data_IF_571822610586
#
_entry.id   IF_571822610586
#
_cell.length_a   1.000
_cell.length_b   1.000
_cell.length_c   1.000
_cell.angle_alpha   90.00
_cell.angle_beta   90.00
_cell.angle_gamma   90.00
#
_symmetry.space_group_name_H-M   'P 1'
#
loop_
_entity.id
_entity.type
_entity.pdbx_description
1 polymer ?
#
# COMPACT_ATOMS: atom_id res chain seq x y z
N UNK A 1 3.68 10.03 21.80
CA UNK A 1 3.26 10.57 20.91
C UNK A 1 2.06 9.45 19.86
N UNK A 2 0.95 10.88 20.19
CA UNK A 2 0.05 10.38 19.56
C UNK A 2 0.19 10.06 18.04
N UNK A 3 -0.79 8.75 17.51
CA UNK A 3 -0.47 8.72 15.89
C UNK A 3 -1.86 8.24 15.72
N UNK A 4 -2.51 9.34 14.51
CA UNK A 4 -3.60 8.54 13.62
C UNK A 4 -3.54 7.69 12.90
N UNK A 5 -4.61 6.73 12.70
CA UNK A 5 -4.24 5.72 11.86
C UNK A 5 -5.47 5.38 10.61
N UNK A 6 -5.20 5.65 10.03
CA UNK A 6 -6.39 5.32 8.44
C UNK A 6 -5.95 3.65 8.39
N UNK A 7 -7.52 2.76 8.42
CA UNK A 7 -7.65 1.55 7.75
C UNK A 7 -8.50 1.69 6.56
N UNK A 8 -8.16 0.96 5.82
CA UNK A 8 -9.11 0.88 4.76
C UNK A 8 -9.27 -0.26 4.14
N UNK A 9 -10.14 -1.31 4.17
CA UNK A 9 -10.05 -2.68 2.71
C UNK A 9 -11.55 -2.27 2.09
N UNK A 10 -11.41 -2.96 0.80
CA UNK A 10 -12.24 -3.14 0.08
C UNK A 10 -12.32 -4.44 -1.06
N UNK A 11 -12.80 -4.88 -1.69
CA UNK A 11 -12.73 -5.92 -2.45
C UNK A 11 -13.27 -5.62 -3.45
N UNK A 12 -13.41 -5.83 -5.08
CA UNK A 12 -13.93 -5.79 -6.16
C UNK A 12 -15.46 -6.08 -6.07
N UNK A 13 -16.34 -5.85 -6.67
CA UNK A 13 -17.63 -6.27 -6.47
C UNK A 13 -18.29 -7.63 -7.17
N UNK A 14 -17.09 -7.98 -8.12
CA UNK A 14 -17.04 -9.30 -9.12
C UNK A 14 -15.65 -9.28 -9.87
N UNK A 15 -15.22 -10.69 -9.70
CA UNK A 15 -13.68 -10.88 -11.28
C UNK A 15 -13.98 -10.22 -12.59
N UNK A 16 -15.47 -9.79 -12.63
CA UNK A 16 -15.51 -9.40 -14.25
C UNK A 16 -14.43 -8.23 -14.25
N UNK A 17 -13.88 -7.75 -15.65
CA UNK A 17 -13.12 -7.01 -16.11
C UNK A 17 -13.90 -5.72 -16.00
N UNK A 18 -15.00 -5.60 -16.12
CA UNK A 18 -15.15 -3.80 -15.79
C UNK A 18 -15.26 -3.76 -14.09
N UNK A 19 -15.34 -4.65 -13.32
CA UNK A 19 -15.29 -4.35 -11.44
C UNK A 19 -13.95 -4.73 -11.37
N UNK A 20 -12.64 -5.44 -11.73
CA UNK A 20 -11.43 -5.21 -12.02
C UNK A 20 -10.88 -3.84 -12.74
N UNK A 21 -11.63 -3.23 -13.47
CA UNK A 21 -10.81 -1.77 -14.09
C UNK A 21 -11.44 -1.11 -13.02
N UNK A 22 -12.75 -0.99 -12.46
CA UNK A 22 -12.98 -0.23 -11.23
C UNK A 22 -11.86 -0.54 -9.93
N UNK A 23 -11.96 -1.55 -9.63
CA UNK A 23 -10.66 -1.84 -8.66
C UNK A 23 -9.68 -1.11 -8.86
N UNK A 24 -8.72 -1.40 -10.15
CA UNK A 24 -7.61 -0.91 -10.11
C UNK A 24 -7.56 0.71 -10.68
N UNK A 25 -8.45 1.35 -11.46
CA UNK A 25 -8.65 2.83 -11.16
C UNK A 25 -8.51 3.34 -9.48
N UNK A 26 -9.25 2.45 -8.87
CA UNK A 26 -9.18 3.19 -7.28
C UNK A 26 -7.97 3.38 -6.58
N UNK A 27 -7.14 1.67 -6.97
CA UNK A 27 -5.48 1.96 -6.40
C UNK A 27 -5.12 2.84 -6.85
N UNK A 28 -5.00 3.14 -8.49
CA UNK A 28 -4.47 4.44 -9.04
C UNK A 28 -4.51 5.66 -8.56
N UNK A 29 -5.86 5.98 -8.22
CA UNK A 29 -6.72 7.26 -7.10
C UNK A 29 -5.65 7.33 -5.86
N UNK A 30 -5.87 6.04 -5.40
CA UNK A 30 -4.53 6.19 -3.96
C UNK A 30 -3.39 6.32 -4.02
N UNK A 31 -2.43 5.60 -4.81
CA UNK A 31 -1.27 5.71 -5.37
C UNK A 31 -0.58 7.20 -6.00
N UNK A 32 -1.70 8.19 -6.84
CA UNK A 32 -1.48 9.37 -6.82
C UNK A 32 -1.61 10.20 -5.51
N UNK A 33 -2.51 10.06 -4.68
CA UNK A 33 -2.69 10.60 -3.41
C UNK A 33 -1.36 10.48 -2.34
N UNK A 34 -0.18 9.51 -2.59
CA UNK A 34 0.51 9.25 -1.74
C UNK A 34 1.77 9.99 -1.30
N UNK A 35 1.89 10.55 -2.31
CA UNK A 35 2.92 11.42 -2.04
C UNK A 35 2.48 12.17 -1.03
N UNK A 36 1.61 12.79 -0.95
CA UNK A 36 0.70 13.89 0.14
C UNK A 36 1.26 13.53 1.34
N UNK A 37 1.01 12.26 1.35
CA UNK A 37 0.60 11.11 3.17
C UNK A 37 1.94 11.03 3.32
N UNK A 38 2.81 10.96 2.53
CA UNK A 38 4.41 10.60 3.07
C UNK A 38 4.85 12.25 2.94
N UNK A 39 4.82 13.04 2.24
CA UNK A 39 5.42 14.25 2.45
C UNK A 39 4.97 14.72 4.09
N UNK A 40 3.28 14.68 4.71
CA UNK A 40 3.00 15.08 5.55
C UNK A 40 3.65 14.18 7.08
N UNK A 41 4.51 13.14 6.35
CA UNK A 41 5.20 12.22 7.44
C UNK A 41 4.53 10.97 7.81
N UNK A 42 3.34 10.56 7.33
CA UNK A 42 2.91 9.51 7.23
C UNK A 42 4.14 8.11 6.82
N UNK A 43 3.43 7.15 7.23
CA UNK A 43 4.41 5.57 7.06
C UNK A 43 2.90 4.88 6.74
N UNK A 44 3.08 3.82 5.52
CA UNK A 44 1.91 2.71 5.02
C UNK A 44 2.58 1.53 5.08
N UNK A 45 1.58 0.43 4.74
CA UNK A 45 1.72 -0.63 3.88
C UNK A 45 0.23 -0.81 3.40
N UNK A 46 0.47 -1.29 2.19
CA UNK A 46 -1.28 -1.78 1.69
C UNK A 46 -0.50 -2.97 1.09
N UNK A 47 -1.62 -3.65 1.15
CA UNK A 47 -1.76 -5.08 0.16
C UNK A 47 -2.71 -4.78 -0.78
N UNK A 48 -2.81 -5.19 -2.06
CA UNK A 48 -3.43 -5.49 -3.01
C UNK A 48 -2.94 -6.37 -4.49
N UNK A 49 -3.94 -6.93 -4.57
CA UNK A 49 -4.08 -8.05 -5.80
C UNK A 49 -5.26 -7.76 -6.66
N UNK A 50 -5.94 -8.89 -7.75
CA UNK A 50 -6.87 -8.40 -8.15
C UNK A 50 -8.04 -8.75 -7.38
N UNK A 51 -7.93 -9.50 -5.84
CA UNK A 51 -9.08 -9.79 -5.56
C UNK A 51 -9.23 -8.66 -3.68
N UNK A 52 -8.21 -7.80 -3.49
CA UNK A 52 -8.38 -7.04 -2.15
C UNK A 52 -7.44 -5.68 -3.14
N UNK A 53 -7.90 -4.55 -1.67
CA UNK A 53 -6.99 -3.17 -1.91
C UNK A 53 -7.33 -2.90 -0.36
N UNK A 54 -5.77 -3.38 0.26
CA UNK A 54 -6.13 -3.13 2.02
C UNK A 54 -4.76 -1.64 2.30
N UNK A 55 -4.94 -1.01 2.83
CA UNK A 55 -4.85 0.34 3.24
C UNK A 55 -4.40 0.49 4.69
N UNK A 56 -2.98 0.37 5.28
CA UNK A 56 -3.10 1.01 6.39
C UNK A 56 -2.09 1.98 6.65
N UNK A 57 -2.78 3.37 6.99
CA UNK A 57 -1.37 4.39 7.31
C UNK A 57 -1.36 4.69 8.63
N UNK A 58 -0.35 5.34 8.43
CA UNK A 58 0.35 6.02 10.34
C UNK A 58 0.68 7.75 10.02
N UNK A 59 0.37 8.42 10.45
CA UNK A 59 -0.05 9.69 10.77
C UNK A 59 0.76 9.85 11.73
N UNK A 60 1.98 9.89 12.31
CA UNK A 60 2.44 10.63 13.80
C UNK A 60 2.23 12.14 14.05
N UNK A 61 1.62 12.55 15.36
CA UNK A 61 1.71 13.81 15.23
C UNK A 61 0.71 14.51 14.73
N UNK A 62 -0.50 13.63 13.95
CA UNK A 62 -1.70 14.21 12.81
C UNK A 62 -2.82 14.18 14.01
N UNK A 63 -3.81 14.79 14.02
CA UNK A 63 -5.17 15.09 14.26
C UNK A 63 -5.68 14.05 13.70
N UNK A 64 -6.80 13.70 14.10
CA UNK A 64 -7.88 12.84 13.69
C UNK A 64 -8.53 14.60 11.89
N UNK A 65 -8.77 15.67 12.47
CA UNK A 65 -8.66 16.55 11.49
C UNK A 65 -8.44 16.72 10.16
N UNK A 66 -6.82 16.68 10.57
CA UNK A 66 -5.74 16.86 9.62
C UNK A 66 -5.75 15.70 8.54
N UNK A 67 -5.67 14.50 9.27
CA UNK A 67 -5.73 13.28 8.55
C UNK A 67 -6.63 13.01 7.86
N UNK A 68 -8.20 13.67 8.12
CA UNK A 68 -9.51 13.65 7.26
C UNK A 68 -9.18 14.49 6.13
N UNK A 69 -8.79 15.64 6.59
CA UNK A 69 -8.30 16.99 5.24
C UNK A 69 -7.29 15.80 3.93
N UNK A 70 -6.24 15.35 4.24
CA UNK A 70 -5.66 15.06 3.71
C UNK A 70 -6.15 13.55 2.71
N UNK A 71 -7.22 12.92 3.20
CA UNK A 71 -7.17 11.35 2.98
C UNK A 71 -8.61 11.68 1.87
N UNK A 72 -9.56 12.97 2.03
CA UNK A 72 -10.51 13.46 1.72
C UNK A 72 -11.00 13.09 0.37
N UNK A 73 -9.76 13.76 -0.71
CA UNK A 73 -9.98 13.41 -1.86
C UNK A 73 -9.72 12.03 -2.59
N UNK A 74 -9.16 11.08 -1.51
CA UNK A 74 -9.11 9.24 -1.97
C UNK A 74 -10.55 8.83 -1.54
N UNK A 75 -10.74 9.64 -0.26
CA UNK A 75 -12.68 9.08 -0.21
C UNK A 75 -13.44 9.66 -1.24
N UNK A 76 -13.51 11.15 -1.97
CA UNK A 76 -13.70 11.01 -3.05
C UNK A 76 -14.21 10.08 -4.09
N UNK A 77 -12.98 9.84 -4.31
CA UNK A 77 -12.47 8.89 -5.33
C UNK A 77 -13.24 7.91 -5.35
N UNK A 78 -12.90 6.84 -4.13
CA UNK A 78 -14.02 5.94 -3.77
C UNK A 78 -15.25 6.04 -3.92
N UNK A 79 -16.18 7.00 -3.41
CA UNK A 79 -17.35 7.78 -3.80
C UNK A 79 -18.02 7.85 -5.33
N UNK A 80 -16.94 8.39 -5.77
CA UNK A 80 -17.22 8.63 -7.44
C UNK A 80 -16.93 7.11 -7.99
N UNK A 81 -16.47 6.30 -7.63
CA UNK A 81 -16.48 4.97 -8.35
C UNK A 81 -17.35 4.08 -7.64
N UNK A 82 -18.50 4.72 -6.72
CA UNK A 82 -19.29 3.67 -6.32
C UNK A 82 -18.76 2.31 -5.67
N UNK A 83 -17.51 2.76 -4.68
CA UNK A 83 -16.78 1.75 -3.84
C UNK A 83 -17.18 2.23 -2.74
N UNK A 84 -17.76 1.08 -1.91
CA UNK A 84 -17.93 1.26 -0.36
C UNK A 84 -16.98 -0.45 -0.16
N UNK A 85 -16.08 0.71 1.15
CA UNK A 85 -15.34 0.04 2.13
C UNK A 85 -16.08 -1.14 2.89
N UNK A 86 -15.56 -2.21 3.05
CA UNK A 86 -15.73 -3.01 3.99
C UNK A 86 -15.25 -2.90 5.55
N UNK A 87 -14.38 -2.18 5.48
CA UNK A 87 -13.25 -1.17 6.62
C UNK A 87 -13.22 -0.07 6.10
N UNK A 88 -13.53 0.84 7.05
CA UNK A 88 -12.96 2.28 6.96
C UNK A 88 -13.08 3.17 8.14
N UNK A 89 -11.99 3.11 8.60
CA UNK A 89 -11.54 3.67 10.09
C UNK A 89 -10.53 4.79 9.95
N UNK A 90 -10.48 5.80 10.89
CA UNK A 90 -9.74 6.68 11.16
C UNK A 90 -9.79 7.13 12.72
N UNK A 91 -8.78 6.31 13.14
CA UNK A 91 -8.81 6.56 14.59
C UNK A 91 -7.51 7.07 14.91
N UNK A 92 -7.77 8.05 16.43
CA UNK A 92 -6.44 8.14 16.86
C UNK A 92 -5.70 7.37 18.03
N UNK A 93 -4.72 6.97 17.97
CA UNK A 93 -4.01 5.93 19.02
C UNK A 93 -2.97 6.26 19.76
N UNK A 94 -2.76 6.41 21.25
CA UNK A 94 -2.29 6.90 22.35
C UNK A 94 -0.56 6.99 22.16
N UNK A 95 0.05 5.69 21.42
CA UNK A 95 1.29 5.12 21.18
C UNK A 95 1.26 5.03 19.67
N UNK A 96 2.76 4.73 19.33
CA UNK A 96 3.15 3.79 18.32
C UNK A 96 2.76 2.76 18.16
N UNK A 97 3.00 2.06 19.23
CA UNK A 97 2.68 0.03 19.62
C UNK A 97 1.05 0.43 19.21
N UNK A 98 0.27 1.13 19.70
CA UNK A 98 -1.14 1.12 19.90
C UNK A 98 -1.62 1.13 18.00
N UNK A 99 -0.73 1.99 17.21
CA UNK A 99 -0.81 2.01 16.02
C UNK A 99 -0.51 0.77 14.86
N UNK A 100 0.29 0.34 15.04
CA UNK A 100 1.02 -0.39 14.65
C UNK A 100 0.72 -1.94 14.55
N UNK A 101 -0.33 -2.24 15.30
CA UNK A 101 -1.14 -3.29 15.19
C UNK A 101 -2.45 -3.21 13.74
N UNK A 102 -2.82 -1.78 13.89
CA UNK A 102 -3.60 -2.03 12.73
C UNK A 102 -2.74 -1.58 11.20
N UNK A 103 -1.69 -1.97 10.98
CA UNK A 103 -0.64 -2.08 9.95
C UNK A 103 -0.33 -4.20 10.08
N UNK A 104 -0.40 -4.57 10.93
CA UNK A 104 0.25 -5.71 11.30
C UNK A 104 -1.36 -6.81 11.07
N UNK A 105 -2.23 -6.22 11.55
CA UNK A 105 -3.45 -6.75 11.59
C UNK A 105 -4.53 -7.08 10.16
N UNK A 106 -3.77 -5.76 9.15
CA UNK A 106 -4.08 -6.02 7.72
C UNK A 106 -3.03 -7.38 7.20
N UNK A 107 -2.33 -8.13 8.07
CA UNK A 107 -1.37 -8.96 7.63
C UNK A 107 -2.11 -10.60 7.53
N UNK A 108 -3.28 -10.21 6.87
CA UNK A 108 -3.73 -12.16 7.42
C UNK A 108 -3.59 -13.78 6.98
N UNK A 109 -1.96 -12.92 5.81
CA UNK A 109 -1.28 -14.28 5.38
C UNK A 109 0.08 -14.28 6.32
N UNK A 110 0.59 -14.98 6.85
CA UNK A 110 2.24 -16.11 7.18
C UNK A 110 2.91 -15.87 5.73
N UNK A 111 3.41 -14.82 5.81
CA UNK A 111 4.40 -15.07 5.10
C UNK A 111 5.50 -16.78 5.23
N UNK A 112 5.30 -17.69 4.32
CA UNK A 112 5.86 -18.48 4.80
C UNK A 112 7.51 -19.38 3.95
N UNK A 113 8.45 -18.71 4.72
CA UNK A 113 9.47 -18.63 3.82
C UNK A 113 9.84 -19.74 3.32
N UNK A 114 10.35 -19.80 2.28
CA UNK A 114 10.55 -21.51 1.03
C UNK A 114 9.29 -21.89 0.30
N UNK A 115 8.23 -21.56 1.01
CA UNK A 115 7.47 -21.94 -0.03
C UNK A 115 7.18 -20.41 -1.18
N UNK A 116 7.26 -19.30 -0.43
CA UNK A 116 6.55 -18.36 -1.49
C UNK A 116 7.89 -17.69 -2.48
N UNK A 117 7.59 -17.36 -3.43
CA UNK A 117 8.48 -16.46 -4.22
C UNK A 117 8.80 -14.75 -4.09
N UNK A 118 10.19 -14.38 -3.76
CA UNK A 118 9.67 -12.86 -2.95
C UNK A 118 10.39 -12.15 -4.39
N UNK A 119 10.03 -11.41 -4.72
CA UNK A 119 10.60 -9.75 -5.79
C UNK A 119 10.38 -8.97 -5.18
N UNK A 120 11.04 -7.62 -4.58
CA UNK A 120 11.50 -6.37 -4.12
C UNK A 120 11.53 -5.55 -4.71
N UNK A 121 11.28 -4.33 -5.23
CA UNK A 121 11.73 -3.06 -5.93
C UNK A 121 11.47 -2.00 -5.27
N UNK A 122 12.42 -1.11 -4.91
CA UNK A 122 12.40 0.54 -4.79
C UNK A 122 11.98 1.27 -5.26
N UNK A 123 10.89 1.77 -5.02
CA UNK A 123 9.95 2.97 -6.44
C UNK A 123 10.49 4.30 -6.06
N UNK A 124 11.15 4.59 -7.11
CA UNK A 124 11.93 6.24 -6.69
C UNK A 124 10.67 7.38 -7.12
N UNK A 125 10.52 8.30 -6.23
CA UNK A 125 9.67 9.38 -6.20
C UNK A 125 9.54 9.87 -7.53
N UNK A 126 10.67 9.64 -8.73
CA UNK A 126 10.39 10.32 -9.85
C UNK A 126 9.10 9.72 -10.92
N UNK A 127 8.58 8.82 -10.07
CA UNK A 127 7.79 7.78 -11.47
C UNK A 127 6.06 8.63 -11.00
N UNK A 128 6.39 8.95 -9.72
CA UNK A 128 5.12 10.01 -9.76
C UNK A 128 5.11 11.91 -10.02
N UNK A 129 6.40 11.83 -10.61
CA UNK A 129 6.80 13.22 -11.28
C UNK A 129 7.00 13.37 -12.94
N UNK A 130 6.78 12.35 -13.26
CA UNK A 130 7.02 11.77 -15.13
C UNK A 130 5.47 11.55 -15.10
N UNK A 131 5.17 11.98 -16.00
CA UNK A 131 3.85 12.53 -17.11
C UNK A 131 2.91 11.20 -17.03
N UNK A 132 3.85 9.87 -17.72
CA UNK A 132 3.30 8.60 -17.80
C UNK A 132 3.81 7.62 -16.89
N UNK A 133 4.89 8.25 -15.93
CA UNK A 133 5.43 7.41 -14.68
C UNK A 133 4.03 6.43 -13.54
N UNK A 134 3.50 7.13 -13.13
CA UNK A 134 2.58 6.61 -12.77
C UNK A 134 1.52 5.47 -13.40
N UNK A 135 1.01 6.01 -14.65
CA UNK A 135 0.18 4.89 -15.44
C UNK A 135 1.12 3.82 -15.76
N UNK A 136 2.24 3.89 -15.78
CA UNK A 136 2.93 2.42 -16.04
C UNK A 136 3.32 1.87 -15.10
N UNK A 137 3.58 2.63 -13.97
CA UNK A 137 3.68 1.81 -12.55
C UNK A 137 2.11 0.92 -12.07
N UNK A 138 1.60 1.72 -12.42
CA UNK A 138 -0.19 1.12 -12.20
C UNK A 138 -0.59 -0.07 -13.13
N UNK A 139 0.07 0.10 -14.36
CA UNK A 139 -0.38 -1.14 -15.67
C UNK A 139 0.81 -2.13 -15.07
N UNK A 140 1.92 -1.83 -15.21
CA UNK A 140 3.00 -3.23 -13.88
C UNK A 140 2.08 -4.02 -12.69
N UNK A 141 1.99 -3.07 -12.06
CA UNK A 141 1.28 -3.56 -11.21
C UNK A 141 0.01 -4.58 -10.96
N UNK A 142 -1.02 -4.09 -11.91
CA UNK A 142 -1.54 -4.45 -12.61
C UNK A 142 -1.58 -6.17 -13.72
N UNK A 143 -0.93 -5.89 -14.14
CA UNK A 143 0.16 -7.16 -14.79
C UNK A 143 0.22 -8.00 -13.77
N UNK A 144 0.77 -7.78 -12.74
CA UNK A 144 1.44 -8.68 -11.53
C UNK A 144 0.28 -9.34 -11.18
N UNK A 145 -0.76 -8.69 -10.42
CA UNK A 145 -2.02 -9.17 -10.11
C UNK A 145 -2.95 -10.18 -11.30
N UNK A 146 -2.54 -10.07 -12.06
CA UNK A 146 -3.24 -10.30 -13.19
C UNK A 146 -2.45 -12.25 -13.68
N UNK A 147 -1.39 -12.07 -13.07
CA UNK A 147 -0.28 -12.97 -12.95
C UNK A 147 -0.58 -13.87 -11.24
N UNK A 148 -1.34 -13.51 -10.64
CA UNK A 148 -1.90 -13.89 -9.31
C UNK A 148 -0.42 -13.81 -7.85
N UNK A 149 0.26 -12.27 -8.11
CA UNK A 149 0.98 -11.76 -8.01
C UNK A 149 0.28 -10.94 -6.70
N UNK A 150 0.50 -11.10 -5.28
CA UNK A 150 0.05 -10.08 -3.96
C UNK A 150 1.32 -9.15 -4.18
N UNK A 151 0.47 -8.24 -4.15
CA UNK A 151 1.91 -6.47 -3.87
C UNK A 151 1.55 -6.64 -2.47
N UNK A 152 3.05 -6.18 -1.90
CA UNK A 152 3.23 -5.81 -0.67
C UNK A 152 3.78 -4.37 -0.99
N UNK A 153 3.39 -2.98 -0.59
CA UNK A 153 3.88 -1.45 -0.54
C UNK A 153 4.09 -1.14 0.20
N UNK A 154 5.08 -0.73 0.18
CA UNK A 154 5.57 -0.35 2.14
C UNK A 154 6.56 1.14 1.65
N UNK A 155 5.50 2.12 2.14
CA UNK A 155 5.76 3.54 1.84
C UNK A 155 6.37 4.25 3.36
N UNK A 156 7.59 5.14 3.18
CA UNK A 156 8.24 5.67 4.08
C UNK A 156 9.32 6.92 3.23
N UNK A 157 8.68 7.93 4.04
CA UNK A 157 10.14 9.62 3.71
C UNK A 157 11.19 9.56 3.91
N UNK A 158 12.25 8.43 3.70
CA UNK A 158 13.65 8.87 4.64
C UNK A 158 14.54 9.74 4.07
N UNK A 159 14.26 11.03 3.65
CA UNK A 159 15.47 11.61 2.77
C UNK A 159 16.42 12.05 3.93
N UNK A 160 17.52 12.89 3.71
CA UNK A 160 18.65 13.13 3.82
C UNK A 160 18.03 14.19 5.37
N UNK A 161 17.52 14.64 5.09
CA UNK A 161 16.51 15.95 5.45
C UNK A 161 15.84 15.95 6.70
N UNK A 162 15.08 14.87 6.55
CA UNK A 162 13.95 14.14 7.76
C UNK A 162 14.37 13.45 9.01
N UNK A 163 15.90 12.65 8.43
CA UNK A 163 16.49 11.91 8.99
C UNK A 163 17.52 12.97 9.52
N UNK A 164 17.82 14.13 10.04
CA UNK A 164 18.63 15.18 9.91
C UNK A 164 20.53 14.91 9.06
N UNK A 165 20.64 14.29 8.44
CA UNK A 165 21.82 14.30 7.52
C UNK A 165 23.12 13.34 8.05
N UNK A 166 22.62 12.14 8.63
CA UNK A 166 23.34 11.42 9.34
C UNK A 166 23.88 10.62 8.10
N UNK A 167 25.33 10.80 8.80
CA UNK A 167 26.97 10.03 7.92
C UNK A 167 26.52 8.80 7.95
N UNK A 168 25.94 7.87 7.36
CA UNK A 168 25.57 6.61 7.71
C UNK A 168 25.63 5.95 6.36
N UNK A 169 26.13 4.10 6.41
CA UNK A 169 25.74 3.16 5.43
C UNK A 169 24.69 3.30 4.23
N UNK A 170 23.48 3.93 4.86
CA UNK A 170 22.36 3.47 4.12
C UNK A 170 22.15 3.85 2.58
N UNK A 171 22.10 2.63 1.95
CA UNK A 171 21.70 3.08 0.41
C UNK A 171 21.17 4.18 -0.31
N UNK A 172 21.60 4.77 -1.07
CA UNK A 172 21.46 6.31 -1.32
C UNK A 172 19.92 6.25 -2.09
N UNK A 173 19.30 4.99 -2.86
CA UNK A 173 18.11 4.63 -3.51
C UNK A 173 17.18 4.68 -2.48
N UNK A 174 17.53 4.12 -1.33
CA UNK A 174 16.18 5.11 -0.18
C UNK A 174 15.72 6.01 0.11
N UNK A 175 17.14 7.09 0.06
CA UNK A 175 16.62 8.32 0.41
C UNK A 175 16.13 9.23 -0.51
N UNK A 176 15.73 8.69 -2.11
CA UNK A 176 15.18 9.28 -3.33
C UNK A 176 14.00 8.05 -3.33
N UNK A 177 13.47 7.30 -2.81
CA UNK A 177 12.30 6.29 -2.46
C UNK A 177 11.40 7.26 -2.37
N UNK A 178 9.91 6.65 -3.17
CA UNK A 178 8.75 7.10 -2.53
C UNK A 178 8.06 5.55 -1.68
N UNK A 179 8.66 4.36 -2.19
CA UNK A 179 8.08 2.74 -1.34
C UNK A 179 9.01 2.01 -2.32
N UNK A 180 8.23 0.91 -1.26
CA UNK A 180 9.20 -0.93 -1.40
C UNK A 180 8.30 -1.42 -1.90
N UNK A 181 8.13 -1.94 -2.88
CA UNK A 181 7.09 -2.91 -3.71
C UNK A 181 7.99 -4.32 -3.19
N UNK A 182 7.39 -5.15 -2.69
CA UNK A 182 7.28 -6.19 -3.01
C UNK A 182 6.34 -7.00 -3.13
N UNK A 183 6.69 -7.98 -4.25
CA UNK A 183 5.49 -8.85 -5.01
C UNK A 183 5.60 -10.54 -4.66
N UNK A 184 4.58 -11.16 -4.35
CA UNK A 184 4.70 -12.11 -3.81
C UNK A 184 3.88 -13.28 -4.42
N UNK A 185 4.25 -14.50 -5.04
CA UNK A 185 3.81 -15.31 -5.59
C UNK A 185 3.26 -16.53 -4.85
N UNK A 186 2.30 -17.26 -4.31
CA UNK A 186 2.24 -18.64 -3.24
C UNK A 186 2.30 -19.26 -4.18
N UNK A 187 3.42 -20.41 -3.82
CA UNK A 187 3.79 -21.63 -4.85
C UNK A 187 2.62 -23.12 -4.10
N UNK A 188 1.74 -22.52 -3.33
CA UNK A 188 1.16 -23.77 -2.55
C UNK A 188 0.16 -24.33 -3.68
N UNK A 189 -0.49 -23.90 -4.89
CA UNK A 189 -1.48 -24.48 -5.70
C UNK A 189 -1.04 -25.58 -6.71
N UNK A 190 0.62 -25.66 -6.80
CA UNK A 190 1.20 -26.91 -7.53
C UNK A 190 1.09 -27.82 -6.89
N UNK A 191 1.71 -27.83 -5.29
CA UNK A 191 2.08 -29.04 -4.44
C UNK A 191 0.73 -29.64 -3.49
N UNK A 192 -0.40 -29.19 -3.57
CA UNK A 192 -1.73 -29.62 -3.18
C UNK A 192 -2.03 -31.12 -3.82
N UNK A 193 -1.86 -31.18 -5.34
CA UNK A 193 -2.15 -32.03 -6.47
C UNK A 193 -0.91 -33.32 -6.35
N UNK A 194 -0.15 -33.66 -5.76
CA UNK A 194 0.73 -34.34 -5.36
C UNK A 194 0.83 -35.21 -4.19
N UNK A 195 -0.22 -35.25 -3.31
CA UNK A 195 -0.23 -36.00 -2.07
C UNK A 195 -1.15 -36.88 -2.16
N UNK A 196 -2.21 -36.78 -3.16
CA UNK A 196 -3.16 -37.74 -3.66
C UNK A 196 -2.84 -39.14 -4.83
N UNK A 197 -1.65 -39.44 -4.41
CA UNK A 197 -1.51 -40.93 -5.31
C UNK A 197 -0.90 -41.97 -4.70
#
# INVERSE_FOLDING_TARGET
MPVTTVRVLYEPSSSDISALDIHWESIGIYLSESPKYLDAGAYYVNFFDNDLFQVGLLFPNKTLHEVNSLTQSWFDGLRTLNITPIISEIVQRPTVRDASTVVYEVNGGEILAGIDLFGARILPKRLWKEKEGLSTLLNTLRQIGNENGQILDVGINPTNEISGNPNNAVLPAFRSMHSMCLVVWYMLSSFVGCAKR
#
